data_IF_864344887380
#
_entry.id   IF_864344887380
#
_cell.length_a   1.000
_cell.length_b   1.000
_cell.length_c   1.000
_cell.angle_alpha   90.00
_cell.angle_beta   90.00
_cell.angle_gamma   90.00
#
_symmetry.space_group_name_H-M   'P 1'
#
loop_
_entity.id
_entity.type
_entity.pdbx_description
1 polymer ?
#
# COMPACT_ATOMS: atom_id res chain seq x y z
N UNK A 1 42.81 -28.28 43.96
CA UNK A 1 42.06 -27.54 44.62
C UNK A 1 43.17 -26.25 44.14
N UNK A 2 42.55 -25.14 43.12
CA UNK A 2 43.31 -23.88 43.08
C UNK A 2 44.91 -23.22 43.56
N UNK A 3 45.55 -23.51 42.74
CA UNK A 3 46.06 -21.66 42.37
C UNK A 3 46.71 -21.39 41.45
N UNK A 4 47.01 -20.66 40.37
CA UNK A 4 47.74 -19.64 39.41
C UNK A 4 48.23 -18.53 39.96
N UNK A 5 49.41 -18.66 39.89
CA UNK A 5 50.46 -17.47 40.55
C UNK A 5 51.09 -16.47 39.00
N UNK A 6 50.21 -15.65 38.86
CA UNK A 6 51.19 -14.86 37.61
C UNK A 6 52.64 -14.28 38.03
N UNK A 7 53.41 -14.35 36.98
CA UNK A 7 54.47 -13.25 37.30
C UNK A 7 54.47 -12.67 35.81
N UNK A 8 54.49 -10.98 35.98
CA UNK A 8 54.70 -9.79 35.10
C UNK A 8 55.89 -10.04 34.90
N UNK A 9 56.57 -9.56 33.62
CA UNK A 9 57.81 -8.82 33.66
C UNK A 9 58.08 -8.54 31.92
N UNK A 10 57.73 -7.64 31.49
CA UNK A 10 58.24 -6.16 31.33
C UNK A 10 58.77 -6.22 29.54
N UNK A 11 57.77 -5.48 28.80
CA UNK A 11 58.56 -4.66 28.13
C UNK A 11 59.57 -5.08 26.97
N UNK A 12 59.44 -5.66 25.71
CA UNK A 12 60.26 -4.88 24.65
C UNK A 12 59.66 -4.65 23.25
N UNK A 13 59.26 -3.54 22.95
CA UNK A 13 59.48 -2.47 21.44
C UNK A 13 59.07 -3.75 20.15
N UNK A 14 58.33 -3.23 19.33
CA UNK A 14 58.66 -2.94 17.95
C UNK A 14 57.79 -3.68 17.54
N UNK A 15 56.95 -3.66 16.07
CA UNK A 15 56.18 -3.54 15.22
C UNK A 15 57.05 -4.74 14.63
N UNK A 16 56.00 -6.00 14.54
CA UNK A 16 55.85 -7.13 13.33
C UNK A 16 54.68 -6.98 12.41
N UNK A 17 54.87 -6.04 11.11
CA UNK A 17 53.51 -6.27 10.05
C UNK A 17 53.31 -7.48 9.89
N UNK A 18 52.23 -7.97 10.54
CA UNK A 18 51.83 -9.56 10.41
C UNK A 18 50.74 -9.35 9.15
N UNK A 19 51.50 -9.48 7.53
CA UNK A 19 50.50 -9.58 6.74
C UNK A 19 49.43 -11.08 6.79
N UNK A 20 48.60 -10.85 7.39
CA UNK A 20 47.27 -11.95 7.39
C UNK A 20 46.06 -11.54 6.77
N UNK A 21 46.41 -11.97 5.51
CA UNK A 21 45.11 -11.89 4.92
C UNK A 21 43.73 -12.16 5.54
N UNK A 22 42.76 -11.36 6.08
CA UNK A 22 41.24 -11.89 6.78
C UNK A 22 40.54 -11.65 6.03
N UNK A 23 40.18 -12.60 5.72
CA UNK A 23 38.60 -13.23 5.14
C UNK A 23 37.83 -12.40 5.25
N UNK A 24 37.26 -10.97 4.68
CA UNK A 24 36.15 -10.75 5.25
C UNK A 24 35.11 -11.67 4.82
N UNK A 25 34.62 -12.82 5.96
CA UNK A 25 33.06 -12.88 5.76
C UNK A 25 32.66 -12.08 5.87
N UNK A 26 32.36 -11.29 4.91
CA UNK A 26 30.76 -9.97 4.47
C UNK A 26 29.73 -11.03 4.74
N UNK A 27 29.32 -11.31 6.10
CA UNK A 27 27.74 -11.69 5.86
C UNK A 27 27.32 -10.51 5.60
N UNK A 28 26.57 -10.39 4.22
CA UNK A 28 25.85 -10.02 4.15
C UNK A 28 24.56 -10.40 4.40
N UNK A 29 24.24 -9.63 5.49
CA UNK A 29 22.68 -9.22 6.18
C UNK A 29 22.09 -8.82 4.87
N UNK A 30 21.60 -9.29 3.49
CA UNK A 30 20.28 -9.22 2.91
C UNK A 30 19.21 -8.73 3.84
N UNK A 31 19.52 -7.55 4.36
CA UNK A 31 17.86 -6.54 4.13
C UNK A 31 16.82 -6.52 2.85
N UNK A 32 16.76 -8.04 3.29
CA UNK A 32 15.79 -8.07 2.17
C UNK A 32 14.17 -6.89 2.32
N UNK A 33 14.22 -6.05 1.40
CA UNK A 33 13.17 -5.14 1.41
C UNK A 33 12.02 -5.49 1.68
N UNK A 34 11.53 -5.40 3.21
CA UNK A 34 10.21 -5.25 3.60
C UNK A 34 9.51 -5.37 2.46
N UNK A 35 9.00 -6.46 1.89
CA UNK A 35 7.77 -5.92 0.60
C UNK A 35 6.64 -4.71 1.29
N UNK A 36 6.33 -3.86 1.55
CA UNK A 36 5.79 -3.21 2.35
C UNK A 36 4.18 -3.15 1.10
N UNK A 37 3.42 -3.92 1.26
CA UNK A 37 2.13 -4.17 0.47
C UNK A 37 1.26 -2.93 0.38
N UNK A 38 2.02 -1.69 0.05
CA UNK A 38 1.12 0.04 0.02
C UNK A 38 0.55 -0.57 -1.31
N UNK A 39 -0.96 -0.21 -1.43
CA UNK A 39 -1.99 0.11 -2.18
C UNK A 39 -1.32 0.71 -2.85
N UNK A 40 -1.02 0.19 -4.39
CA UNK A 40 -0.22 0.54 -5.34
C UNK A 40 -1.00 1.72 -5.84
N UNK A 41 -2.20 1.46 -6.39
CA UNK A 41 -3.19 1.81 -7.63
C UNK A 41 -4.49 1.88 -7.31
N UNK A 42 -5.85 2.91 -6.80
CA UNK A 42 -6.67 2.44 -7.25
C UNK A 42 -7.33 2.79 -8.77
N UNK A 43 -7.78 1.63 -9.37
CA UNK A 43 -8.39 2.37 -10.69
C UNK A 43 -9.88 2.09 -10.83
N UNK A 44 -10.82 3.19 -11.25
CA UNK A 44 -11.93 2.79 -11.13
C UNK A 44 -12.60 2.83 -13.06
N UNK A 45 -12.68 1.73 -13.29
CA UNK A 45 -13.37 1.44 -14.55
C UNK A 45 -14.05 2.22 -14.56
N UNK A 46 -14.69 3.37 -15.75
CA UNK A 46 -15.56 4.46 -16.40
C UNK A 46 -16.51 3.20 -16.98
N UNK A 47 -17.89 3.45 -16.45
CA UNK A 47 -18.98 3.42 -17.39
C UNK A 47 -18.35 3.74 -18.59
N UNK A 48 -19.23 3.36 -20.08
CA UNK A 48 -19.42 3.86 -21.20
C UNK A 48 -19.70 5.21 -20.78
N UNK A 49 -18.94 6.23 -21.71
CA UNK A 49 -19.23 7.63 -21.38
C UNK A 49 -18.97 8.22 -20.35
N UNK A 50 -18.01 7.61 -19.36
CA UNK A 50 -17.54 8.49 -18.47
C UNK A 50 -15.65 8.40 -18.96
N UNK A 51 -15.32 9.87 -18.64
CA UNK A 51 -14.09 10.67 -18.89
C UNK A 51 -13.58 11.25 -18.08
N UNK A 52 -12.62 11.33 -17.68
CA UNK A 52 -11.50 12.01 -16.85
C UNK A 52 -12.17 12.30 -15.40
N UNK A 53 -11.86 11.61 -14.78
CA UNK A 53 -13.11 11.01 -13.48
C UNK A 53 -14.62 11.60 -13.34
N UNK A 54 -14.77 11.17 -14.32
CA UNK A 54 -16.27 11.87 -14.10
C UNK A 54 -17.34 10.32 -14.47
N UNK A 55 -18.16 10.65 -13.30
CA UNK A 55 -18.78 9.89 -12.78
C UNK A 55 -20.29 10.32 -13.02
N UNK A 56 -21.42 8.73 -13.08
CA UNK A 56 -22.73 9.55 -13.23
C UNK A 56 -23.14 8.91 -11.35
N UNK A 57 -24.48 9.80 -10.97
CA UNK A 57 -24.92 9.41 -9.88
C UNK A 57 -25.47 8.21 -10.02
N UNK A 58 -26.25 7.05 -9.29
CA UNK A 58 -26.60 6.41 -9.53
C UNK A 58 -26.38 4.75 -10.42
N UNK A 59 -25.20 4.60 -10.58
CA UNK A 59 -24.91 3.76 -11.36
C UNK A 59 -23.43 3.24 -11.07
N UNK A 60 -23.34 2.29 -11.12
CA UNK A 60 -22.78 1.13 -10.51
C UNK A 60 -21.33 0.97 -11.33
N UNK A 61 -20.19 1.45 -10.46
CA UNK A 61 -18.82 1.24 -11.00
C UNK A 61 -17.53 0.10 -10.56
N UNK A 62 -16.73 -0.38 -10.95
CA UNK A 62 -15.57 -1.34 -10.79
C UNK A 62 -15.02 -0.59 -9.95
N UNK A 63 -14.60 -0.48 -8.79
CA UNK A 63 -13.07 0.28 -8.12
C UNK A 63 -12.22 -1.11 -8.51
N UNK A 64 -11.07 -0.72 -8.27
CA UNK A 64 -9.94 -1.79 -8.59
C UNK A 64 -9.01 -1.25 -7.60
N UNK A 65 -8.48 -2.34 -6.70
CA UNK A 65 -7.51 -1.66 -5.57
C UNK A 65 -5.80 -3.21 -6.12
N UNK A 66 -4.94 -2.60 -6.69
CA UNK A 66 -3.64 -3.02 -6.23
C UNK A 66 -3.32 -3.33 -5.12
N UNK A 67 -2.79 -4.15 -4.39
CA UNK A 67 -2.43 -5.04 -3.24
C UNK A 67 -0.60 -5.85 -3.08
N UNK A 68 -0.03 -4.80 -3.11
CA UNK A 68 1.76 -5.41 -3.50
C UNK A 68 2.41 -6.08 -2.28
N UNK A 69 1.58 -7.35 -1.94
CA UNK A 69 2.67 -7.61 -0.50
C UNK A 69 1.31 -8.73 0.53
N UNK A 70 2.02 -9.34 1.28
CA UNK A 70 1.70 -10.24 2.18
C UNK A 70 1.07 -9.85 3.30
N UNK A 71 0.91 -8.59 3.84
CA UNK A 71 0.55 -7.97 5.00
C UNK A 71 -0.86 -8.33 5.69
N UNK A 72 -0.68 -9.31 6.28
CA UNK A 72 -2.43 -9.64 6.97
C UNK A 72 -3.51 -8.58 7.83
N UNK A 73 -3.35 -8.05 7.08
CA UNK A 73 -3.96 -6.39 7.69
C UNK A 73 -4.86 -6.03 6.79
N UNK A 74 -6.49 -6.02 7.12
CA UNK A 74 -7.79 -5.38 5.87
C UNK A 74 -7.40 -4.49 5.56
N UNK A 75 -8.16 -4.25 4.14
CA UNK A 75 -7.86 -3.31 3.59
C UNK A 75 -9.30 -3.05 3.21
N UNK A 76 -9.80 -1.62 3.61
CA UNK A 76 -10.85 -1.01 3.94
C UNK A 76 -10.72 -0.01 2.42
N UNK A 77 -12.09 0.67 1.84
CA UNK A 77 -12.12 1.27 0.78
C UNK A 77 -13.36 2.44 1.15
N UNK A 78 -13.03 3.45 1.06
CA UNK A 78 -14.13 4.84 1.94
C UNK A 78 -14.66 5.73 0.69
N UNK A 79 -15.31 6.70 0.58
CA UNK A 79 -15.55 7.68 -0.15
C UNK A 79 -15.50 8.77 1.20
N UNK A 80 -15.25 9.89 0.69
CA UNK A 80 -15.44 10.79 0.84
C UNK A 80 -16.18 12.28 0.30
N UNK A 81 -16.92 13.20 0.55
CA UNK A 81 -17.30 14.57 0.16
C UNK A 81 -15.81 15.50 0.88
N UNK A 82 -15.09 16.16 0.38
CA UNK A 82 -14.14 17.36 0.88
C UNK A 82 -14.80 17.97 2.07
N UNK A 83 -14.31 17.76 3.42
CA UNK A 83 -14.85 18.44 4.53
C UNK A 83 -15.91 17.55 5.54
N UNK A 84 -16.39 16.61 4.52
CA UNK A 84 -17.09 15.14 5.50
C UNK A 84 -16.44 14.42 6.09
N UNK A 85 -17.45 13.18 6.45
CA UNK A 85 -16.80 11.89 7.05
C UNK A 85 -16.56 10.70 5.84
N UNK A 86 -15.27 9.63 5.96
CA UNK A 86 -14.98 8.89 5.17
C UNK A 86 -16.47 8.04 5.63
N UNK A 87 -17.66 7.06 4.63
CA UNK A 87 -18.20 6.36 4.25
C UNK A 87 -17.87 4.95 3.76
N UNK A 88 -17.64 3.94 4.70
CA UNK A 88 -17.16 2.80 4.06
C UNK A 88 -17.92 2.22 2.81
N UNK A 89 -16.89 1.92 1.85
CA UNK A 89 -17.38 1.01 0.59
C UNK A 89 -17.24 -0.48 0.30
N UNK A 90 -16.67 -0.76 1.11
CA UNK A 90 -16.08 -1.85 1.20
C UNK A 90 -14.60 -2.45 2.29
N UNK A 91 -14.81 -4.14 2.22
CA UNK A 91 -13.87 -4.18 3.28
C UNK A 91 -12.96 -5.52 2.46
N UNK A 92 -11.85 -5.79 2.47
CA UNK A 92 -11.38 -6.90 2.02
C UNK A 92 -10.39 -7.14 3.08
N UNK A 93 -10.60 -8.60 4.20
CA UNK A 93 -10.38 -8.78 5.09
C UNK A 93 -9.05 -9.85 4.26
N UNK A 94 -7.75 -9.59 4.79
CA UNK A 94 -6.63 -10.01 5.23
C UNK A 94 -6.13 -10.16 3.82
N UNK A 95 -6.37 -9.04 2.82
CA UNK A 95 -5.91 -9.34 1.40
C UNK A 95 -4.54 -10.06 0.82
N UNK A 96 -4.62 -11.22 0.28
CA UNK A 96 -3.13 -11.65 -0.60
C UNK A 96 -2.68 -10.96 -1.71
N UNK A 97 -1.35 -10.49 -1.89
CA UNK A 97 -1.04 -9.89 -3.55
C UNK A 97 -1.95 -10.20 -4.63
N UNK A 98 -2.54 -8.86 -5.35
CA UNK A 98 -3.59 -9.10 -6.41
C UNK A 98 -4.17 -7.79 -6.53
N UNK A 99 -4.71 -8.38 -7.26
CA UNK A 99 -6.26 -7.01 -7.21
C UNK A 99 -7.85 -7.28 -6.94
N UNK A 100 -8.10 -6.18 -6.63
CA UNK A 100 -9.42 -7.23 -5.93
C UNK A 100 -9.90 -5.66 -6.28
N UNK A 101 -11.94 -6.32 -6.81
CA UNK A 101 -12.96 -5.71 -7.22
C UNK A 101 -14.24 -5.02 -5.40
N UNK A 102 -14.45 -4.02 -5.78
CA UNK A 102 -15.14 -3.44 -5.20
C UNK A 102 -16.43 -2.34 -5.80
N UNK A 103 -17.58 -2.69 -5.77
CA UNK A 103 -19.14 -1.86 -6.67
C UNK A 103 -18.70 -0.79 -5.93
N UNK A 104 -18.62 0.03 -6.26
CA UNK A 104 -19.35 1.58 -5.73
C UNK A 104 -20.53 1.99 -6.64
N UNK A 105 -21.24 2.91 -6.04
CA UNK A 105 -22.10 3.49 -6.80
C UNK A 105 -22.13 4.63 -5.93
N UNK A 106 -22.28 5.73 -6.68
CA UNK A 106 -22.06 7.41 -6.00
C UNK A 106 -23.29 7.92 -5.71
N UNK A 107 -23.91 7.97 -4.43
CA UNK A 107 -24.87 8.67 -3.73
C UNK A 107 -25.58 9.91 -4.46
N UNK A 108 -24.65 10.56 -4.57
CA UNK A 108 -24.62 11.98 -5.45
C UNK A 108 -24.21 13.01 -5.69
N UNK A 109 -24.01 14.00 -6.54
CA UNK A 109 -23.18 14.45 -7.39
C UNK A 109 -22.86 15.79 -7.08
N UNK A 110 -21.14 15.73 -6.96
CA UNK A 110 -20.38 16.55 -6.33
C UNK A 110 -18.96 16.32 -6.75
N UNK A 111 -17.81 16.94 -5.74
CA UNK A 111 -16.50 16.15 -5.92
C UNK A 111 -16.52 15.34 -4.79
N UNK A 112 -15.49 13.99 -4.92
CA UNK A 112 -15.40 13.03 -3.53
C UNK A 112 -14.03 12.56 -3.66
N UNK A 113 -13.73 11.57 -2.96
CA UNK A 113 -12.23 11.44 -2.67
C UNK A 113 -12.81 9.43 -2.32
N UNK A 114 -12.33 8.92 -3.25
CA UNK A 114 -12.07 7.50 -2.98
C UNK A 114 -11.03 6.81 -1.98
N UNK A 115 -10.69 6.63 -1.01
CA UNK A 115 -9.69 5.41 -0.46
C UNK A 115 -9.37 4.53 -0.53
N UNK A 116 -8.62 3.78 -0.30
CA UNK A 116 -7.98 2.50 0.07
C UNK A 116 -7.21 2.78 0.89
N UNK A 117 -7.15 1.96 2.23
CA UNK A 117 -6.34 2.05 3.27
C UNK A 117 -6.05 0.71 4.08
N UNK A 118 -5.13 0.44 3.77
CA UNK A 118 -4.72 -0.93 4.70
C UNK A 118 -3.68 -0.04 6.26
N UNK A 119 -4.22 -0.67 7.20
CA UNK A 119 -3.99 -0.49 8.23
C UNK A 119 -2.55 -0.67 8.80
N UNK A 120 -1.50 0.38 9.13
CA UNK A 120 -0.27 0.23 9.13
C UNK A 120 1.02 -0.24 8.03
N UNK A 121 0.27 -0.33 7.21
CA UNK A 121 0.83 -0.48 5.31
C UNK A 121 0.78 0.78 4.63
N UNK A 122 -0.37 1.52 4.38
CA UNK A 122 0.08 2.45 3.66
C UNK A 122 -1.64 3.38 3.20
N UNK A 123 -1.94 3.81 2.10
CA UNK A 123 -3.36 4.67 1.68
C UNK A 123 -2.66 5.35 0.32
N UNK A 124 -4.21 5.13 -0.76
CA UNK A 124 -4.02 5.75 -1.30
C UNK A 124 -5.21 6.21 -1.70
N UNK A 125 -5.22 7.60 -2.34
CA UNK A 125 -6.30 8.17 -2.17
C UNK A 125 -7.02 8.99 -3.79
N UNK A 126 -8.06 8.74 -4.06
CA UNK A 126 -7.90 9.34 -5.93
C UNK A 126 -9.27 10.22 -5.89
N UNK A 127 -9.11 11.49 -6.64
CA UNK A 127 -10.26 12.32 -6.47
C UNK A 127 -10.64 12.45 -7.58
N UNK A 128 -12.18 12.58 -7.86
CA UNK A 128 -13.16 11.93 -8.48
C UNK A 128 -14.43 13.14 -8.70
N UNK A 129 -14.86 13.47 -9.87
CA UNK A 129 -15.88 14.35 -9.73
C UNK A 129 -17.36 13.02 -10.50
N UNK A 130 -18.24 13.41 -9.32
CA UNK A 130 -19.31 12.85 -9.92
C UNK A 130 -20.70 13.53 -10.20
N UNK A 131 -21.35 13.62 -11.78
CA UNK A 131 -22.27 14.67 -11.84
C UNK A 131 -23.27 13.56 -12.20
N UNK A 132 -24.70 14.84 -12.86
CA UNK A 132 -26.07 13.74 -13.70
C UNK A 132 -25.54 12.74 -13.98
N UNK A 133 -25.69 11.38 -13.51
CA UNK A 133 -25.75 9.74 -14.72
C UNK A 133 -27.05 9.68 -14.80
N UNK A 134 -27.35 9.23 -16.80
CA UNK A 134 -28.52 8.48 -16.96
C UNK A 134 -27.82 7.41 -17.71
N UNK A 135 -28.35 6.21 -16.29
CA UNK A 135 -28.26 4.99 -16.15
C UNK A 135 -28.96 4.56 -17.47
N UNK A 136 -28.63 3.96 -18.66
CA UNK A 136 -29.08 3.24 -19.65
C UNK A 136 -29.66 1.87 -19.73
N UNK A 137 -29.36 0.91 -18.52
CA UNK A 137 -28.94 0.06 -18.52
C UNK A 137 -27.83 -0.62 -19.44
N UNK A 138 -27.72 -2.13 -18.53
CA UNK A 138 -26.65 -2.89 -19.04
C UNK A 138 -25.16 -2.24 -19.05
N UNK A 139 -24.62 -1.87 -18.05
CA UNK A 139 -23.52 -1.11 -17.46
C UNK A 139 -22.91 -0.17 -18.16
N UNK A 140 -24.16 0.38 -19.03
CA UNK A 140 -23.25 2.01 -19.84
C UNK A 140 -24.38 3.26 -18.67
N UNK A 141 -23.46 3.81 -18.40
CA UNK A 141 -23.65 5.11 -17.78
C UNK A 141 -23.60 6.45 -18.54
N UNK A 142 -24.34 7.08 -18.78
CA UNK A 142 -23.96 8.34 -19.77
C UNK A 142 -23.67 9.37 -18.57
N UNK A 143 -22.40 9.83 -18.63
CA UNK A 143 -22.23 11.34 -17.85
C UNK A 143 -22.95 12.54 -18.45
N UNK A 144 -23.18 13.48 -17.66
CA UNK A 144 -24.03 14.65 -18.11
C UNK A 144 -22.62 15.72 -17.61
#
# INVERSE_FOLDING_TARGET
MSRSVVRRSSIRRAAAVAAGASMVAGSMLMAAPFASAVPTAVTIQPGAGANNDRYGVGCSYAVTVTVDGDTPTNLAMAENVPGGEWELIGVIDTPAPGAYVVEWVPPREGSFRLNANQAGVGTSTHNITVTRGINLGSSTCLVL
#
